data_IF_460392259924
#
_entry.id   IF_460392259924
#
_cell.length_a   1.000
_cell.length_b   1.000
_cell.length_c   1.000
_cell.angle_alpha   90.00
_cell.angle_beta   90.00
_cell.angle_gamma   90.00
#
_symmetry.space_group_name_H-M   'P 1'
#
loop_
_entity.id
_entity.type
_entity.pdbx_description
1 polymer ?
#
# COMPACT_ATOMS: atom_id res chain seq x y z
N UNK A 1 -42.51 -20.34 26.80
CA UNK A 1 -41.35 -19.77 26.47
C UNK A 1 -41.40 -18.96 28.34
N UNK A 2 -40.23 -19.65 29.22
CA UNK A 2 -40.05 -18.86 30.49
C UNK A 2 -39.50 -18.02 30.05
N UNK A 3 -38.96 -16.39 30.82
CA UNK A 3 -37.98 -16.14 30.56
C UNK A 3 -37.08 -16.34 31.62
N UNK A 4 -36.82 -17.11 32.13
CA UNK A 4 -35.93 -17.63 33.44
C UNK A 4 -34.93 -18.19 33.00
N UNK A 5 -33.95 -17.53 32.07
CA UNK A 5 -32.82 -18.51 31.84
C UNK A 5 -31.88 -17.04 30.93
N UNK A 6 -32.63 -15.94 31.23
CA UNK A 6 -31.54 -14.64 30.70
C UNK A 6 -31.09 -14.20 32.16
N UNK A 7 -29.78 -14.49 31.64
CA UNK A 7 -29.11 -13.66 32.87
C UNK A 7 -29.35 -12.37 32.79
N UNK A 8 -29.42 -11.51 33.72
CA UNK A 8 -29.90 -9.95 33.84
C UNK A 8 -28.35 -9.45 33.79
N UNK A 9 -27.86 -9.02 33.16
CA UNK A 9 -26.84 -8.00 32.90
C UNK A 9 -26.80 -6.99 33.83
N UNK A 10 -27.58 -6.53 34.18
CA UNK A 10 -27.60 -5.22 35.31
C UNK A 10 -29.13 -5.67 35.89
N UNK A 11 -28.72 -5.44 37.77
CA UNK A 11 -29.21 -5.45 38.92
C UNK A 11 -28.66 -4.60 39.63
N UNK A 12 -28.97 -3.22 40.20
CA UNK A 12 -28.14 -2.72 41.21
C UNK A 12 -27.70 -1.04 41.16
N UNK A 13 -27.77 0.10 41.74
CA UNK A 13 -27.31 1.34 41.55
C UNK A 13 -26.01 1.68 41.93
N UNK A 14 -24.83 0.66 41.25
CA UNK A 14 -23.54 0.95 41.07
C UNK A 14 -22.96 0.40 39.79
N UNK A 15 -22.47 1.95 39.50
CA UNK A 15 -21.90 1.99 38.15
C UNK A 15 -20.33 1.23 38.26
N UNK A 16 -20.25 -0.14 37.59
CA UNK A 16 -18.66 -0.58 37.82
C UNK A 16 -18.26 -0.05 36.38
N UNK A 17 -16.79 0.42 36.93
CA UNK A 17 -16.10 1.37 35.97
C UNK A 17 -15.26 -0.27 34.91
N UNK A 18 -15.98 -0.90 34.38
CA UNK A 18 -15.07 -2.26 33.74
C UNK A 18 -15.46 -2.23 32.04
N UNK A 19 -15.08 -1.76 31.24
CA UNK A 19 -15.28 -1.53 30.24
C UNK A 19 -15.29 -2.68 28.97
N UNK A 20 -16.40 -3.67 29.24
CA UNK A 20 -15.97 -4.79 28.35
C UNK A 20 -16.38 -5.03 27.12
N UNK A 21 -14.88 -4.74 26.18
CA UNK A 21 -15.20 -5.12 24.56
C UNK A 21 -15.14 -6.07 24.30
N UNK A 22 -16.23 -6.06 22.95
CA UNK A 22 -16.34 -7.65 22.36
C UNK A 22 -16.24 -6.87 20.86
N UNK A 23 -15.30 -7.64 20.17
CA UNK A 23 -15.04 -6.85 18.98
C UNK A 23 -16.03 -7.88 17.46
N UNK A 24 -16.22 -7.62 16.90
CA UNK A 24 -17.48 -8.17 15.69
C UNK A 24 -17.15 -6.94 14.49
N UNK A 25 -16.43 -7.51 13.29
CA UNK A 25 -15.99 -5.92 12.71
C UNK A 25 -16.95 -5.31 11.93
N UNK A 26 -16.67 -4.85 10.43
CA UNK A 26 -15.57 -4.84 9.41
C UNK A 26 -15.53 -3.23 8.46
N UNK A 27 -14.19 -2.89 8.54
CA UNK A 27 -14.32 -1.75 6.76
C UNK A 27 -13.03 -1.44 6.70
N UNK A 28 -13.13 -0.53 5.88
CA UNK A 28 -12.42 -0.76 4.53
C UNK A 28 -10.42 0.33 4.54
N UNK A 29 -10.90 1.28 5.32
CA UNK A 29 -9.26 2.23 5.25
C UNK A 29 -8.45 2.40 6.44
N UNK A 30 -9.20 1.56 7.81
CA UNK A 30 -8.15 1.10 8.72
C UNK A 30 -9.02 -0.09 9.71
N UNK A 31 -8.43 -1.09 10.19
CA UNK A 31 -8.91 -1.68 10.97
C UNK A 31 -9.74 -1.93 12.09
N UNK A 32 -10.31 -0.89 12.13
CA UNK A 32 -10.55 -0.16 13.68
C UNK A 32 -11.63 -0.91 14.83
N UNK A 33 -11.78 -0.65 15.51
CA UNK A 33 -12.49 -1.32 16.88
C UNK A 33 -14.18 -0.44 17.14
N UNK A 34 -15.13 -1.90 17.90
CA UNK A 34 -15.95 -1.19 17.62
C UNK A 34 -16.25 -1.08 19.18
N UNK A 35 -16.67 -0.17 20.33
CA UNK A 35 -16.48 0.39 21.43
C UNK A 35 -17.92 0.56 21.30
N UNK A 36 -18.68 -0.46 22.58
CA UNK A 36 -20.21 0.20 23.40
C UNK A 36 -19.98 0.40 24.57
N UNK A 37 -20.55 2.00 24.58
CA UNK A 37 -20.86 2.94 25.67
C UNK A 37 -22.21 2.92 26.34
N UNK A 38 -22.25 2.89 27.63
CA UNK A 38 -23.63 2.92 27.88
C UNK A 38 -23.07 4.01 29.36
N UNK A 39 -23.71 5.11 29.58
CA UNK A 39 -23.86 5.98 30.65
C UNK A 39 -25.43 5.58 31.16
N UNK A 40 -25.62 6.19 32.69
CA UNK A 40 -26.78 6.32 33.48
C UNK A 40 -27.54 7.76 32.46
N UNK A 41 -28.81 7.90 32.30
CA UNK A 41 -28.76 9.06 32.30
C UNK A 41 -29.91 9.32 33.99
N UNK A 42 -29.40 9.84 34.46
CA UNK A 42 -29.78 10.85 35.33
C UNK A 42 -29.97 11.87 35.12
N UNK A 43 -31.38 12.12 34.41
CA UNK A 43 -32.14 13.15 34.70
C UNK A 43 -31.66 14.26 36.01
N UNK A 44 -31.31 15.37 35.62
CA UNK A 44 -30.92 16.45 35.87
C UNK A 44 -30.02 16.06 37.88
N UNK A 45 -28.78 15.54 37.81
CA UNK A 45 -27.78 16.04 38.63
C UNK A 45 -27.09 17.07 38.46
N UNK A 46 -27.24 18.73 39.08
CA UNK A 46 -26.26 19.53 38.37
C UNK A 46 -24.50 19.10 38.80
N UNK A 47 -24.25 18.07 39.54
CA UNK A 47 -22.94 18.08 39.43
C UNK A 47 -21.92 16.40 38.91
N UNK A 48 -22.96 16.22 38.03
CA UNK A 48 -22.83 14.98 37.05
C UNK A 48 -22.58 15.77 35.79
N UNK A 49 -21.58 15.86 34.88
CA UNK A 49 -20.99 15.75 33.28
C UNK A 49 -22.58 15.64 32.61
N UNK A 50 -22.78 16.74 31.86
CA UNK A 50 -23.98 16.48 31.28
C UNK A 50 -23.87 15.28 29.61
N UNK A 51 -24.99 14.86 29.82
CA UNK A 51 -25.01 13.31 28.67
C UNK A 51 -24.03 13.98 27.03
N UNK A 52 -24.37 14.89 26.85
CA UNK A 52 -23.35 15.62 25.44
C UNK A 52 -22.23 15.41 25.82
N UNK A 53 -22.08 16.15 27.39
CA UNK A 53 -19.97 16.43 27.26
C UNK A 53 -19.44 15.09 27.63
N UNK A 54 -20.58 13.51 28.40
CA UNK A 54 -20.22 12.49 28.25
C UNK A 54 -19.48 11.89 27.00
N UNK A 55 -20.83 12.07 26.24
CA UNK A 55 -20.56 11.78 24.65
C UNK A 55 -19.42 12.60 24.16
N UNK A 56 -19.42 13.45 24.28
CA UNK A 56 -17.84 14.30 23.25
C UNK A 56 -17.10 13.99 24.06
N UNK A 57 -16.60 13.65 25.47
CA UNK A 57 -15.46 12.80 25.80
C UNK A 57 -14.86 11.81 25.49
N UNK A 58 -16.08 10.76 25.69
CA UNK A 58 -15.81 9.54 24.93
C UNK A 58 -15.61 9.15 23.35
N UNK A 59 -16.15 10.55 22.78
CA UNK A 59 -15.91 10.33 20.69
C UNK A 59 -14.49 10.76 20.99
N UNK A 60 -14.21 11.95 21.97
CA UNK A 60 -12.74 12.37 21.67
C UNK A 60 -11.72 11.55 22.38
N UNK A 61 -11.95 10.60 23.87
CA UNK A 61 -10.89 9.69 23.67
C UNK A 61 -11.11 8.66 22.97
N UNK A 62 -11.97 8.35 21.94
CA UNK A 62 -12.21 7.53 20.78
C UNK A 62 -11.12 7.43 19.64
N UNK A 63 -11.82 8.45 19.27
CA UNK A 63 -10.92 9.79 17.94
C UNK A 63 -9.46 9.67 18.34
N UNK A 64 -8.86 10.21 19.71
CA UNK A 64 -7.76 10.63 19.71
C UNK A 64 -7.69 12.57 19.66
N UNK A 65 -6.78 12.77 19.88
CA UNK A 65 -6.26 14.18 19.53
C UNK A 65 -5.29 14.51 18.47
N UNK A 66 -4.58 13.49 18.18
CA UNK A 66 -3.09 13.97 17.09
C UNK A 66 -2.81 12.43 16.58
N UNK A 67 -2.71 12.81 15.22
CA UNK A 67 -2.28 11.71 14.30
C UNK A 67 -0.90 11.23 14.41
N UNK A 68 -0.39 10.29 13.21
CA UNK A 68 0.98 10.05 13.02
C UNK A 68 1.86 11.57 12.82
N UNK A 69 2.96 11.34 13.61
CA UNK A 69 4.15 12.30 13.52
C UNK A 69 5.07 11.82 13.31
N UNK A 70 5.90 12.09 12.50
CA UNK A 70 7.58 11.95 12.42
C UNK A 70 7.83 12.02 10.46
N UNK A 71 8.84 11.30 10.46
CA UNK A 71 9.45 11.11 9.24
C UNK A 71 9.20 9.54 8.36
N UNK A 72 8.50 9.35 6.82
CA UNK A 72 8.75 8.31 6.60
C UNK A 72 10.48 8.34 5.02
N UNK A 73 10.88 7.57 5.56
CA UNK A 73 12.33 7.23 4.62
C UNK A 73 12.00 6.08 3.59
N UNK A 74 11.48 6.26 2.18
CA UNK A 74 11.84 5.33 1.25
C UNK A 74 12.71 4.68 0.94
N UNK A 75 12.89 3.40 0.85
CA UNK A 75 14.22 2.37 0.69
C UNK A 75 14.18 2.30 -0.75
N UNK A 76 13.29 0.95 -1.07
CA UNK A 76 13.26 0.87 -2.18
C UNK A 76 11.89 1.03 -2.91
N UNK A 77 11.32 1.16 -4.03
CA UNK A 77 11.95 1.52 -5.71
C UNK A 77 13.31 2.83 -5.01
N UNK A 78 14.50 3.17 -5.52
CA UNK A 78 14.79 4.23 -5.95
C UNK A 78 14.19 5.33 -6.72
N UNK A 79 14.86 6.58 -6.54
CA UNK A 79 13.90 7.42 -7.46
C UNK A 79 14.44 7.14 -9.00
N UNK A 80 13.47 7.70 -9.74
CA UNK A 80 13.80 7.28 -11.03
C UNK A 80 14.37 5.48 -11.60
N UNK A 81 14.13 4.55 -10.99
CA UNK A 81 14.21 3.62 -11.26
C UNK A 81 13.58 2.51 -11.83
N UNK A 82 14.20 2.06 -12.65
CA UNK A 82 13.57 0.72 -13.89
C UNK A 82 13.34 -0.52 -13.18
N UNK A 83 12.22 -1.14 -13.17
CA UNK A 83 12.21 -2.63 -12.34
C UNK A 83 11.65 -3.45 -13.57
N UNK A 84 12.08 -4.30 -13.95
CA UNK A 84 12.22 -5.43 -14.73
C UNK A 84 11.79 -6.67 -14.38
N UNK A 85 9.82 -7.30 -14.13
CA UNK A 85 9.60 -8.36 -13.38
C UNK A 85 9.29 -8.92 -14.26
N UNK A 86 10.26 -9.98 -14.17
CA UNK A 86 10.10 -11.60 -14.64
C UNK A 86 8.69 -12.42 -13.90
N UNK A 87 8.49 -13.23 -14.44
CA UNK A 87 7.27 -14.38 -14.02
C UNK A 87 7.45 -14.76 -12.49
N UNK A 88 8.24 -14.61 -12.17
CA UNK A 88 9.10 -15.75 -10.78
C UNK A 88 9.04 -14.02 -9.76
N UNK A 89 8.98 -12.81 -10.30
CA UNK A 89 9.73 -11.67 -9.15
C UNK A 89 8.57 -10.96 -8.83
N UNK A 90 9.09 -9.96 -7.57
CA UNK A 90 8.05 -9.10 -7.04
C UNK A 90 8.23 -8.04 -6.81
N UNK A 91 7.27 -7.02 -7.26
CA UNK A 91 7.67 -5.48 -7.07
C UNK A 91 7.58 -5.54 -5.49
N UNK A 92 8.49 -5.15 -5.06
CA UNK A 92 8.77 -5.16 -3.21
C UNK A 92 8.99 -3.45 -3.65
N UNK A 93 8.14 -2.70 -2.10
CA UNK A 93 8.54 -1.48 -2.06
C UNK A 93 9.22 -1.50 -0.31
N UNK A 94 9.98 -1.01 0.12
CA UNK A 94 10.52 -1.72 1.38
C UNK A 94 10.77 0.34 1.81
N UNK A 95 10.13 0.44 3.10
CA UNK A 95 10.79 2.01 3.35
C UNK A 95 10.60 1.63 5.34
N UNK A 96 10.86 2.90 5.75
CA UNK A 96 10.96 2.87 7.31
C UNK A 96 11.39 4.08 7.63
N UNK A 97 11.69 4.49 8.82
CA UNK A 97 11.30 6.03 9.23
C UNK A 97 11.01 5.78 11.12
N UNK A 98 11.18 6.79 11.40
CA UNK A 98 10.32 6.82 12.56
C UNK A 98 8.88 8.00 12.72
N UNK A 99 7.81 6.74 12.48
CA UNK A 99 6.92 7.18 13.06
C UNK A 99 5.78 6.60 14.08
N UNK A 100 5.60 7.85 14.80
CA UNK A 100 4.72 7.53 16.28
C UNK A 100 3.37 8.31 16.04
N UNK A 101 2.10 7.51 16.60
CA UNK A 101 1.22 8.33 17.14
C UNK A 101 1.08 8.35 18.79
N UNK A 102 0.75 10.09 18.96
CA UNK A 102 0.80 10.17 19.94
C UNK A 102 -0.01 9.78 21.32
N UNK A 103 -1.67 9.36 20.33
CA UNK A 103 -2.44 8.37 21.37
C UNK A 103 -2.10 7.04 21.76
N UNK A 104 -1.70 6.56 20.44
CA UNK A 104 -0.64 5.14 20.93
C UNK A 104 -1.43 3.95 19.95
N UNK A 105 -1.72 4.73 18.83
CA UNK A 105 -2.65 4.29 17.76
C UNK A 105 -1.81 2.96 16.61
N UNK A 106 -2.30 2.07 16.53
CA UNK A 106 -1.39 1.33 15.22
C UNK A 106 -1.39 1.97 13.95
N UNK A 107 -0.15 2.54 13.83
CA UNK A 107 -0.18 2.86 12.01
C UNK A 107 0.08 1.83 10.75
N UNK A 108 -1.04 2.10 9.83
CA UNK A 108 -1.05 0.99 9.02
C UNK A 108 -0.07 1.94 7.57
N UNK A 109 0.59 1.18 6.45
CA UNK A 109 0.97 1.78 5.60
C UNK A 109 0.42 1.34 4.16
N UNK A 110 0.35 2.54 3.00
CA UNK A 110 0.17 2.26 2.01
C UNK A 110 0.76 2.42 0.96
N UNK A 111 0.94 1.69 -0.32
CA UNK A 111 1.81 2.41 -1.46
C UNK A 111 0.69 2.62 -2.15
N UNK A 112 0.91 4.30 -2.41
CA UNK A 112 0.08 4.86 -3.38
C UNK A 112 0.93 5.34 -4.70
N UNK A 113 0.23 4.40 -5.93
CA UNK A 113 0.70 4.86 -7.12
C UNK A 113 -0.06 6.34 -7.64
N UNK A 114 0.57 6.75 -8.84
CA UNK A 114 -0.18 7.73 -9.38
C UNK A 114 0.42 7.58 -11.32
N UNK A 115 0.22 8.60 -11.72
CA UNK A 115 0.29 8.51 -13.26
C UNK A 115 -0.52 7.21 -13.84
N UNK A 116 0.58 6.68 -14.64
CA UNK A 116 0.23 5.39 -15.64
C UNK A 116 0.36 3.92 -14.42
N UNK A 117 0.79 4.28 -13.42
CA UNK A 117 1.41 3.49 -12.20
C UNK A 117 0.08 2.80 -11.18
N UNK A 118 -1.18 3.93 -11.83
CA UNK A 118 -2.25 3.39 -10.75
C UNK A 118 -3.36 2.95 -10.79
N UNK A 119 -2.98 2.03 -12.09
CA UNK A 119 -4.24 1.07 -12.37
C UNK A 119 -3.57 -0.14 -11.28
N UNK A 120 -2.34 0.11 -10.73
CA UNK A 120 -1.84 -1.02 -9.60
C UNK A 120 -2.10 -1.19 -8.09
N UNK A 121 -2.71 -2.01 -8.08
CA UNK A 121 -3.23 -2.12 -6.60
C UNK A 121 -2.41 -3.00 -5.68
N UNK A 122 -1.34 -2.30 -4.61
CA UNK A 122 -0.60 -2.91 -3.77
C UNK A 122 -0.95 -3.18 -2.68
N UNK A 123 -1.32 -4.14 -1.68
CA UNK A 123 -2.02 -4.64 -0.88
C UNK A 123 -1.05 -3.64 0.18
N UNK A 124 -1.63 -3.48 1.09
CA UNK A 124 -1.34 -2.16 2.42
C UNK A 124 -0.98 -3.16 3.77
N UNK A 125 0.04 -2.51 4.03
CA UNK A 125 0.70 -3.12 5.13
C UNK A 125 0.69 -2.73 6.41
N UNK A 126 1.19 -3.23 7.47
CA UNK A 126 1.66 -2.99 9.16
C UNK A 126 2.72 -2.85 9.24
N UNK A 127 3.77 -3.43 8.59
CA UNK A 127 5.15 -3.22 8.89
C UNK A 127 5.97 -2.56 7.48
N UNK A 128 7.37 -2.64 7.33
CA UNK A 128 8.09 -1.63 6.95
C UNK A 128 8.49 -2.18 5.12
N UNK A 129 7.83 -3.18 4.53
CA UNK A 129 7.40 -3.46 3.35
C UNK A 129 6.11 -3.80 2.81
N UNK A 130 5.66 -3.80 1.69
CA UNK A 130 4.63 -4.09 0.70
C UNK A 130 5.00 -4.37 -0.42
N UNK A 131 4.45 -5.74 -0.88
CA UNK A 131 4.73 -6.53 -2.22
C UNK A 131 3.73 -6.71 -2.79
N UNK A 132 3.81 -7.16 -3.82
CA UNK A 132 2.69 -7.41 -5.32
C UNK A 132 3.61 -8.34 -6.04
N UNK A 133 3.07 -9.94 -6.36
CA UNK A 133 3.72 -10.71 -7.72
C UNK A 133 3.98 -10.05 -8.59
N UNK A 134 4.84 -10.54 -9.74
CA UNK A 134 4.84 -10.06 -11.01
C UNK A 134 3.67 -10.91 -11.64
N UNK A 135 2.86 -11.57 -11.53
CA UNK A 135 1.88 -12.31 -12.30
C UNK A 135 0.55 -11.36 -11.43
N UNK A 136 0.80 -11.27 -10.41
CA UNK A 136 -0.87 -10.67 -10.70
C UNK A 136 -0.78 -8.88 -10.91
N UNK A 137 0.75 -7.81 -11.58
CA UNK A 137 1.07 -6.80 -11.99
C UNK A 137 0.75 -7.44 -13.55
N UNK A 138 1.47 -8.59 -14.24
CA UNK A 138 0.67 -8.97 -15.61
C UNK A 138 -0.48 -9.04 -15.47
N UNK A 139 -1.35 -9.40 -14.44
CA UNK A 139 -2.87 -9.65 -14.63
C UNK A 139 -3.50 -8.23 -14.89
N UNK A 140 -2.84 -6.97 -13.99
CA UNK A 140 -3.25 -5.83 -13.74
C UNK A 140 -3.06 -5.18 -15.02
N UNK A 141 -2.14 -5.17 -15.59
CA UNK A 141 -1.56 -4.05 -16.73
C UNK A 141 -0.96 -5.12 -18.17
N UNK A 142 -1.36 -6.38 -17.93
CA UNK A 142 -0.73 -7.04 -19.05
C UNK A 142 1.02 -7.04 -19.06
N UNK A 143 1.60 -8.47 -20.30
CA UNK A 143 2.72 -8.41 -20.06
C UNK A 143 3.32 -7.94 -21.28
N UNK A 144 4.84 -7.64 -21.10
CA UNK A 144 5.20 -7.22 -22.10
C UNK A 144 5.23 -5.46 -22.33
N UNK A 145 4.85 -4.97 -20.93
CA UNK A 145 4.10 -3.18 -20.69
C UNK A 145 5.29 -2.73 -20.29
N UNK A 146 5.27 -1.05 -20.50
CA UNK A 146 6.36 -0.46 -19.70
C UNK A 146 5.33 1.14 -19.74
N UNK A 147 5.94 1.00 -18.18
CA UNK A 147 5.04 1.79 -17.62
C UNK A 147 5.42 2.81 -16.61
N UNK A 148 5.19 3.98 -16.77
CA UNK A 148 6.02 5.14 -15.79
C UNK A 148 4.92 5.90 -15.18
N UNK A 149 5.20 6.07 -13.58
CA UNK A 149 4.38 7.03 -13.23
C UNK A 149 5.00 7.39 -11.70
N UNK A 150 4.46 7.21 -10.59
CA UNK A 150 5.57 8.33 -9.43
C UNK A 150 4.36 7.34 -8.23
N UNK A 151 5.29 7.18 -7.16
CA UNK A 151 4.94 6.34 -6.09
C UNK A 151 5.43 7.12 -4.50
N UNK A 152 4.65 6.69 -3.59
CA UNK A 152 4.52 7.37 -2.59
C UNK A 152 4.27 6.65 -1.06
N UNK A 153 4.87 6.49 0.16
CA UNK A 153 4.12 5.62 1.10
C UNK A 153 3.49 6.79 1.81
N UNK A 154 2.25 6.36 2.52
CA UNK A 154 1.33 7.06 3.43
C UNK A 154 1.12 6.38 4.61
N UNK A 155 1.48 7.10 5.60
CA UNK A 155 1.15 6.09 7.12
C UNK A 155 0.47 6.73 7.59
N UNK A 156 -0.82 5.66 7.99
CA UNK A 156 -2.04 6.21 8.77
C UNK A 156 -2.93 5.97 9.89
N UNK A 157 -2.92 6.10 10.84
CA UNK A 157 -4.05 5.59 11.55
C UNK A 157 -5.36 4.93 11.79
N UNK A 158 -6.09 5.83 10.63
CA UNK A 158 -6.80 5.62 10.15
C UNK A 158 -7.78 6.76 9.64
N UNK A 159 -7.47 7.59 10.55
CA UNK A 159 -8.11 9.38 11.18
C UNK A 159 -7.42 10.49 10.01
N UNK A 160 -5.93 10.63 10.41
CA UNK A 160 -4.70 11.38 9.71
C UNK A 160 -3.72 10.67 9.03
N UNK A 161 -3.08 11.43 8.57
CA UNK A 161 -2.13 10.46 7.54
C UNK A 161 -0.89 11.43 7.70
N UNK A 162 0.27 10.93 7.57
CA UNK A 162 1.39 11.57 6.61
C UNK A 162 2.44 11.11 5.42
N UNK A 163 2.68 11.36 4.41
CA UNK A 163 3.07 11.24 3.53
C UNK A 163 4.44 11.40 3.51
N UNK A 164 5.54 10.32 2.65
CA UNK A 164 6.39 10.44 2.29
C UNK A 164 7.35 11.27 1.17
N UNK A 165 7.93 11.68 0.68
CA UNK A 165 8.33 12.13 -0.51
C UNK A 165 7.45 11.63 -1.74
N UNK A 166 7.65 12.08 -2.99
CA UNK A 166 7.26 11.16 -4.28
C UNK A 166 8.40 10.65 -4.89
N UNK A 167 8.44 9.40 -5.82
CA UNK A 167 9.58 9.12 -6.29
C UNK A 167 8.93 8.53 -7.68
N UNK A 168 9.97 8.57 -8.51
CA UNK A 168 9.58 8.04 -10.15
C UNK A 168 9.80 6.38 -9.95
N UNK A 169 9.14 5.73 -10.66
CA UNK A 169 8.90 4.64 -11.21
C UNK A 169 8.98 3.74 -12.12
N UNK A 170 9.75 3.32 -13.18
CA UNK A 170 9.24 2.71 -14.24
C UNK A 170 9.26 1.15 -14.25
N UNK A 171 8.20 0.87 -14.18
CA UNK A 171 7.82 -0.87 -14.06
C UNK A 171 7.84 -1.52 -15.38
N UNK A 172 8.29 -2.60 -15.81
CA UNK A 172 8.23 -3.58 -17.20
C UNK A 172 8.36 -4.82 -16.87
N UNK A 173 7.05 -5.14 -17.62
CA UNK A 173 6.82 -6.61 -17.45
C UNK A 173 6.93 -7.72 -18.52
N UNK A 174 7.47 -8.71 -17.80
CA UNK A 174 8.24 -9.81 -19.24
C UNK A 174 9.48 -9.57 -19.66
N UNK A 175 9.86 -10.07 -20.69
CA UNK A 175 11.18 -9.96 -21.49
C UNK A 175 10.65 -9.24 -22.43
N UNK A 176 10.70 -7.78 -22.24
CA UNK A 176 11.04 -6.69 -23.38
C UNK A 176 12.09 -6.80 -23.46
N UNK A 177 13.17 -8.01 -24.30
CA UNK A 177 14.55 -8.02 -24.76
C UNK A 177 14.95 -6.90 -25.18
N UNK A 178 15.73 -6.16 -24.00
CA UNK A 178 16.47 -4.97 -24.24
C UNK A 178 17.65 -5.37 -24.49
N UNK A 179 17.79 -6.25 -25.63
CA UNK A 179 18.89 -6.90 -26.21
C UNK A 179 18.79 -5.53 -26.98
N UNK A 180 19.76 -4.30 -26.93
CA UNK A 180 20.57 -3.58 -27.67
C UNK A 180 21.03 -4.73 -28.83
N UNK A 181 20.37 -4.58 -29.92
CA UNK A 181 20.60 -4.82 -31.26
C UNK A 181 22.04 -4.77 -31.51
N UNK A 182 23.09 -5.10 -31.12
CA UNK A 182 24.48 -4.77 -31.89
C UNK A 182 24.14 -5.60 -32.96
N UNK A 183 23.34 -4.81 -33.76
CA UNK A 183 24.13 -4.88 -35.45
C UNK A 183 25.71 -4.97 -35.69
N UNK A 184 25.77 -6.35 -35.78
CA UNK A 184 27.48 -6.42 -35.72
C UNK A 184 27.89 -5.34 -37.30
N UNK A 185 28.38 -4.17 -37.55
CA UNK A 185 28.41 -3.81 -38.74
C UNK A 185 29.41 -4.11 -39.68
N UNK A 186 29.41 -5.62 -40.01
CA UNK A 186 30.24 -6.55 -40.80
C UNK A 186 29.11 -7.22 -41.88
N UNK A 187 28.11 -7.13 -42.08
CA UNK A 187 27.50 -7.38 -43.86
C UNK A 187 28.55 -6.77 -44.43
N UNK A 188 29.52 -6.90 -44.72
CA UNK A 188 30.82 -7.01 -45.71
C UNK A 188 29.85 -8.13 -46.90
N UNK A 189 29.55 -8.06 -48.02
CA UNK A 189 29.24 -9.22 -48.78
C UNK A 189 30.94 -8.33 -49.27
N UNK A 190 31.83 -8.23 -49.54
CA UNK A 190 33.29 -9.00 -50.10
C UNK A 190 33.47 -10.46 -50.10
N UNK A 191 32.40 -11.08 -50.69
CA UNK A 191 32.70 -12.04 -51.83
C UNK A 191 33.09 -11.33 -53.13
N UNK A 192 34.83 -11.42 -53.06
CA UNK A 192 35.16 -11.34 -54.40
C UNK A 192 34.68 -12.65 -55.19
N UNK A 193 33.81 -13.13 -55.96
CA UNK A 193 33.28 -14.12 -56.73
C UNK A 193 34.15 -13.94 -58.04
N UNK A 194 34.79 -14.43 -59.14
CA UNK A 194 35.38 -13.91 -59.90
C UNK A 194 34.55 -14.29 -61.04
N UNK A 195 34.06 -13.64 -62.08
CA UNK A 195 33.18 -13.27 -62.60
C UNK A 195 33.40 -14.79 -63.83
N UNK A 196 32.35 -15.57 -63.78
CA UNK A 196 32.69 -16.90 -64.75
C UNK A 196 32.11 -16.66 -66.08
N UNK A 197 32.18 -15.39 -66.31
CA UNK A 197 31.72 -14.77 -67.59
C UNK A 197 32.71 -14.29 -68.27
N UNK A 198 34.41 -14.20 -68.04
CA UNK A 198 34.96 -14.04 -68.65
C UNK A 198 36.11 -15.32 -69.44
N UNK A 199 35.96 -14.57 -70.56
CA UNK A 199 36.39 -15.68 -71.49
C UNK A 199 37.63 -15.50 -71.63
N UNK A 200 38.73 -15.85 -71.14
CA UNK A 200 40.29 -15.78 -71.66
C UNK A 200 40.40 -16.03 -73.05
N UNK A 201 40.41 -15.20 -74.24
CA UNK A 201 40.69 -15.46 -75.35
C UNK A 201 42.47 -16.06 -74.79
N UNK A 202 42.87 -17.20 -75.59
CA UNK A 202 44.17 -17.11 -75.78
C UNK A 202 44.60 -16.70 -76.77
N UNK A 203 45.34 -16.16 -76.67
CA UNK A 203 46.58 -15.49 -78.06
C UNK A 203 47.26 -16.38 -78.73
N UNK A 204 46.42 -16.49 -79.95
CA UNK A 204 47.78 -16.91 -80.97
C UNK A 204 47.50 -16.05 -82.48
#
# INVERSE_FOLDING_TARGET
MDVGLADAIFSGDQSFSQTGSRYNGLGFDAPFKTIYFSFPIEAANPNLESFTTLLSNSVDWLMGYGGPVGTIAQATPQDGETVDLNTTDQLTFIFGGSISDPDGDLIGYKIVLEGDLAVLDIPASDGVSASVSAADVTVMIGENQSLTGTWKVVASDGLESIESGTRTLTLVTGTLSSKEEVFRRKFSLMGNYPNPLIQIRKFV
#
